data_IF_043483613925
#
_entry.id   IF_043483613925
#
_cell.length_a   1.000
_cell.length_b   1.000
_cell.length_c   1.000
_cell.angle_alpha   90.00
_cell.angle_beta   90.00
_cell.angle_gamma   90.00
#
_symmetry.space_group_name_H-M   'P 1'
#
loop_
_entity.id
_entity.type
_entity.pdbx_description
1 polymer ?
#
# COMPACT_ATOMS: atom_id res chain seq x y z
N UNK A 1 -37.91 -14.54 53.62
CA UNK A 1 -36.88 -15.37 52.53
C UNK A 1 -37.71 -15.10 51.23
N UNK A 2 -36.88 -14.34 50.16
CA UNK A 2 -37.69 -13.98 48.93
C UNK A 2 -36.41 -14.55 48.44
N UNK A 3 -36.70 -15.76 47.27
CA UNK A 3 -36.28 -16.50 46.12
C UNK A 3 -35.82 -15.67 45.03
N UNK A 4 -34.37 -15.41 44.94
CA UNK A 4 -33.90 -14.72 44.11
C UNK A 4 -34.43 -16.12 42.83
N UNK A 5 -35.31 -15.42 41.75
CA UNK A 5 -35.43 -16.07 40.49
C UNK A 5 -34.17 -15.71 39.59
N UNK A 6 -33.00 -16.78 39.13
CA UNK A 6 -32.26 -16.48 37.94
C UNK A 6 -33.24 -16.32 36.79
N UNK A 7 -32.37 -15.02 35.95
CA UNK A 7 -33.28 -14.52 35.13
C UNK A 7 -33.17 -16.26 33.93
N UNK A 8 -34.42 -16.42 33.50
CA UNK A 8 -34.33 -17.66 32.30
C UNK A 8 -33.71 -16.86 31.49
N UNK A 9 -32.83 -17.71 30.72
CA UNK A 9 -31.76 -17.15 29.52
C UNK A 9 -32.67 -18.47 28.45
N UNK A 10 -33.03 -17.06 27.35
CA UNK A 10 -33.63 -17.71 26.36
C UNK A 10 -32.77 -18.83 25.58
N UNK A 11 -33.48 -19.85 25.03
CA UNK A 11 -32.63 -20.94 24.42
C UNK A 11 -32.50 -20.88 22.67
N UNK A 12 -33.27 -19.24 22.42
CA UNK A 12 -33.26 -18.89 21.11
C UNK A 12 -32.26 -17.84 20.57
N UNK A 13 -31.60 -17.20 21.80
CA UNK A 13 -30.72 -16.53 22.05
C UNK A 13 -28.90 -17.07 22.02
N UNK A 14 -29.19 -18.25 22.72
CA UNK A 14 -28.53 -19.16 22.48
C UNK A 14 -28.05 -19.71 21.11
N UNK A 15 -28.93 -19.85 20.62
CA UNK A 15 -28.68 -20.74 19.02
C UNK A 15 -27.92 -19.54 17.96
N UNK A 16 -28.88 -17.76 18.46
CA UNK A 16 -28.36 -17.20 17.60
C UNK A 16 -26.57 -16.81 17.56
N UNK A 17 -26.42 -16.64 18.55
CA UNK A 17 -24.87 -16.54 19.71
C UNK A 17 -24.01 -17.58 18.78
N UNK A 18 -24.46 -18.79 18.89
CA UNK A 18 -23.64 -19.80 18.30
C UNK A 18 -23.69 -19.66 16.90
N UNK A 19 -24.60 -19.25 15.88
CA UNK A 19 -24.54 -18.92 14.54
C UNK A 19 -23.63 -18.50 14.23
N UNK A 20 -23.64 -17.54 14.47
CA UNK A 20 -22.60 -16.05 14.27
C UNK A 20 -21.40 -15.96 14.93
N UNK A 21 -21.17 -17.14 15.83
CA UNK A 21 -19.61 -17.52 16.44
C UNK A 21 -19.09 -18.45 14.99
N UNK A 22 -20.39 -19.18 14.65
CA UNK A 22 -19.86 -20.30 13.90
C UNK A 22 -19.61 -19.85 12.37
N UNK A 23 -20.09 -18.56 11.87
CA UNK A 23 -20.15 -17.43 10.67
C UNK A 23 -18.91 -16.94 10.48
N UNK A 24 -18.52 -16.60 12.04
CA UNK A 24 -17.48 -15.68 11.77
C UNK A 24 -16.09 -16.70 12.15
N UNK A 25 -15.99 -18.05 12.60
CA UNK A 25 -15.17 -18.75 12.54
C UNK A 25 -14.57 -19.14 11.20
N UNK A 26 -15.95 -19.80 10.79
CA UNK A 26 -15.42 -20.04 8.96
C UNK A 26 -15.17 -19.20 8.35
N UNK A 27 -15.68 -17.37 8.46
CA UNK A 27 -15.01 -16.13 8.08
C UNK A 27 -13.84 -15.80 8.04
N UNK A 28 -13.44 -16.08 9.51
CA UNK A 28 -11.74 -15.92 9.70
C UNK A 28 -10.66 -17.47 8.64
N UNK A 29 -11.71 -18.71 8.84
CA UNK A 29 -10.25 -19.04 8.16
C UNK A 29 -10.11 -19.34 6.61
N UNK A 30 -11.52 -18.81 6.01
CA UNK A 30 -11.49 -18.79 4.58
C UNK A 30 -10.61 -17.56 4.43
N UNK A 31 -10.41 -16.44 5.24
CA UNK A 31 -9.58 -15.48 5.31
C UNK A 31 -8.35 -15.67 5.50
N UNK A 32 -7.77 -16.53 6.26
CA UNK A 32 -6.45 -16.98 5.99
C UNK A 32 -6.34 -18.40 4.94
N UNK A 33 -7.22 -18.51 4.75
CA UNK A 33 -6.77 -19.99 3.43
C UNK A 33 -6.59 -18.90 2.12
N UNK A 34 -7.08 -17.58 1.76
CA UNK A 34 -6.88 -16.50 1.02
C UNK A 34 -5.60 -15.85 1.01
N UNK A 35 -5.27 -15.85 2.12
CA UNK A 35 -3.92 -15.08 2.76
C UNK A 35 -3.14 -16.05 2.23
N UNK A 36 -2.71 -17.26 2.45
CA UNK A 36 -2.02 -18.27 2.35
C UNK A 36 -2.00 -18.49 0.05
N UNK A 37 -3.26 -18.37 -0.10
CA UNK A 37 -3.26 -18.65 -1.49
C UNK A 37 -2.83 -17.89 -2.18
N UNK A 38 -3.16 -16.22 -1.28
CA UNK A 38 -2.74 -15.33 -2.45
C UNK A 38 -0.63 -15.47 -2.23
N UNK A 39 -0.45 -15.60 -0.91
CA UNK A 39 1.09 -15.36 -0.85
C UNK A 39 1.74 -16.73 -1.80
N UNK A 40 0.89 -17.70 -1.65
CA UNK A 40 1.90 -19.17 -2.15
C UNK A 40 1.97 -18.81 -3.91
N UNK A 41 0.66 -17.99 -4.27
CA UNK A 41 0.24 -17.51 -5.54
C UNK A 41 1.56 -16.42 -6.37
N UNK A 42 1.61 -15.47 -5.15
CA UNK A 42 2.61 -14.81 -5.85
C UNK A 42 4.25 -15.20 -5.54
N UNK A 43 4.68 -16.31 -5.10
CA UNK A 43 5.99 -16.28 -4.18
C UNK A 43 6.65 -17.85 -4.53
N UNK A 44 5.55 -18.26 -4.42
CA UNK A 44 5.78 -20.00 -4.83
C UNK A 44 6.64 -20.76 -6.20
N UNK A 45 6.08 -19.96 -7.36
CA UNK A 45 6.92 -20.30 -8.25
C UNK A 45 7.44 -19.32 -9.11
N UNK A 46 8.44 -18.21 -8.71
CA UNK A 46 8.56 -17.11 -9.57
C UNK A 46 9.23 -17.46 -11.19
N UNK A 47 8.79 -17.01 -11.98
CA UNK A 47 9.01 -17.09 -13.61
C UNK A 47 9.46 -15.97 -13.89
N UNK A 48 10.22 -15.82 -14.38
CA UNK A 48 10.67 -14.36 -15.52
C UNK A 48 10.18 -14.20 -16.57
N UNK A 49 9.37 -12.18 -16.04
CA UNK A 49 8.37 -12.01 -17.07
C UNK A 49 8.95 -10.69 -17.95
N UNK A 50 9.37 -10.58 -18.68
CA UNK A 50 9.41 -8.97 -19.32
C UNK A 50 10.48 -8.04 -18.56
N UNK A 51 11.19 -8.56 -17.85
CA UNK A 51 13.08 -7.58 -16.95
C UNK A 51 13.23 -7.10 -18.34
N UNK A 52 13.38 -5.65 -17.38
CA UNK A 52 13.84 -5.15 -18.52
C UNK A 52 15.47 -4.70 -18.15
N UNK A 53 15.85 -4.76 -19.46
CA UNK A 53 17.36 -4.86 -19.51
C UNK A 53 17.99 -3.77 -20.57
N UNK A 54 19.11 -3.23 -19.93
CA UNK A 54 19.65 -2.08 -20.91
C UNK A 54 21.19 -3.29 -21.43
N UNK A 55 21.49 -2.98 -22.59
CA UNK A 55 22.22 -3.69 -23.37
C UNK A 55 23.07 -2.55 -24.03
N UNK A 56 24.27 -3.09 -23.75
CA UNK A 56 25.18 -2.22 -25.12
C UNK A 56 26.54 -3.28 -25.30
N UNK A 57 26.25 -3.83 -26.48
CA UNK A 57 26.69 -4.93 -27.22
C UNK A 57 26.80 -5.17 -28.52
N UNK A 58 27.58 -5.51 -29.66
CA UNK A 58 27.68 -5.81 -30.51
C UNK A 58 25.96 -6.49 -30.95
N UNK A 59 25.38 -6.08 -32.03
CA UNK A 59 24.05 -6.69 -32.62
C UNK A 59 23.47 -8.06 -32.16
N UNK A 60 24.53 -8.97 -32.92
CA UNK A 60 24.34 -10.09 -33.03
C UNK A 60 24.28 -10.81 -31.26
N UNK A 61 25.23 -10.53 -29.65
CA UNK A 61 24.50 -10.31 -29.00
C UNK A 61 23.20 -9.90 -28.43
N UNK A 62 22.63 -8.83 -29.15
CA UNK A 62 21.55 -7.39 -28.77
C UNK A 62 20.23 -8.93 -29.15
N UNK A 63 20.78 -8.96 -30.39
CA UNK A 63 19.50 -9.88 -31.09
C UNK A 63 19.26 -10.98 -30.52
N UNK A 64 20.46 -11.59 -29.93
CA UNK A 64 20.20 -13.09 -28.90
C UNK A 64 19.19 -12.58 -27.79
N UNK A 65 19.80 -11.58 -26.76
CA UNK A 65 19.12 -11.03 -25.87
C UNK A 65 17.66 -10.88 -26.00
N UNK A 66 17.01 -10.41 -27.27
CA UNK A 66 16.28 -9.52 -27.75
C UNK A 66 15.05 -10.82 -28.36
N UNK A 67 15.16 -11.59 -28.34
CA UNK A 67 14.98 -13.27 -28.89
C UNK A 67 14.04 -13.31 -27.73
N UNK A 68 14.79 -13.50 -26.88
CA UNK A 68 14.11 -13.98 -25.36
C UNK A 68 12.76 -13.27 -24.71
N UNK A 69 11.83 -13.86 -24.91
CA UNK A 69 10.38 -13.35 -24.60
C UNK A 69 10.08 -13.20 -22.84
N UNK A 70 11.08 -13.51 -22.15
CA UNK A 70 11.51 -13.06 -20.58
C UNK A 70 12.45 -11.64 -20.43
N UNK A 71 12.52 -11.09 -21.34
CA UNK A 71 13.49 -9.94 -21.12
C UNK A 71 13.29 -8.89 -22.41
N UNK A 72 13.13 -7.47 -22.34
CA UNK A 72 12.63 -6.07 -22.37
C UNK A 72 13.86 -5.79 -22.77
N UNK A 73 14.47 -5.17 -23.92
CA UNK A 73 15.52 -5.08 -23.93
C UNK A 73 15.58 -3.86 -24.35
N UNK A 74 16.86 -2.53 -24.14
CA UNK A 74 17.10 -1.22 -24.22
C UNK A 74 18.55 -1.10 -24.82
N UNK A 75 18.44 -0.89 -25.64
CA UNK A 75 20.19 -0.62 -26.09
C UNK A 75 20.46 1.14 -25.72
N UNK A 76 21.81 1.02 -25.24
CA UNK A 76 21.89 1.58 -24.80
C UNK A 76 23.87 2.14 -25.38
N UNK A 77 24.46 3.42 -25.43
CA UNK A 77 25.55 3.51 -26.42
C UNK A 77 27.16 3.35 -25.66
N UNK A 78 27.33 2.97 -24.65
CA UNK A 78 27.96 2.56 -23.42
C UNK A 78 27.73 2.33 -22.02
N UNK A 79 29.24 1.59 -21.59
CA UNK A 79 29.06 1.13 -20.36
C UNK A 79 28.73 2.14 -19.15
N UNK A 80 29.03 3.45 -19.16
CA UNK A 80 28.44 4.63 -17.89
C UNK A 80 26.53 4.93 -18.14
N UNK A 81 26.58 4.38 -19.35
CA UNK A 81 24.89 4.63 -20.03
C UNK A 81 23.95 3.53 -19.55
N UNK A 82 24.70 2.33 -19.46
CA UNK A 82 24.32 1.11 -18.55
C UNK A 82 24.00 0.93 -17.86
N UNK A 83 24.96 1.41 -16.95
CA UNK A 83 24.99 1.30 -15.61
C UNK A 83 24.11 2.46 -14.65
N UNK A 84 23.96 3.48 -15.50
CA UNK A 84 23.22 4.64 -15.25
C UNK A 84 21.49 3.84 -15.25
N UNK A 85 21.04 3.27 -16.45
CA UNK A 85 19.66 3.35 -16.08
C UNK A 85 19.74 2.26 -15.34
N UNK A 86 20.32 1.20 -14.59
CA UNK A 86 20.15 0.84 -13.50
C UNK A 86 20.01 1.43 -12.39
N UNK A 87 20.83 2.36 -12.03
CA UNK A 87 21.13 2.94 -10.89
C UNK A 87 19.58 4.39 -10.84
N UNK A 88 19.23 4.24 -12.26
CA UNK A 88 18.10 5.60 -11.78
C UNK A 88 16.69 4.61 -11.95
N UNK A 89 16.71 3.21 -11.88
CA UNK A 89 15.75 2.70 -11.69
C UNK A 89 14.90 2.43 -12.93
N UNK A 90 15.75 2.51 -14.37
CA UNK A 90 14.59 2.77 -15.73
C UNK A 90 15.33 1.13 -15.92
N UNK A 91 15.65 0.30 -16.06
CA UNK A 91 15.99 -0.76 -15.99
C UNK A 91 16.01 -1.62 -14.36
N UNK A 92 15.83 -2.86 -14.71
CA UNK A 92 16.12 -3.68 -13.75
C UNK A 92 17.59 -4.14 -13.74
N UNK A 93 18.35 -4.52 -14.61
CA UNK A 93 19.36 -5.04 -15.15
C UNK A 93 20.27 -4.13 -16.22
N UNK A 94 21.96 -4.39 -16.37
CA UNK A 94 22.13 -3.96 -17.38
C UNK A 94 23.16 -4.96 -18.10
N UNK A 95 23.45 -5.00 -19.34
CA UNK A 95 24.81 -6.47 -20.31
C UNK A 95 25.61 -5.30 -20.75
N UNK A 96 26.63 -5.24 -20.46
CA UNK A 96 27.88 -4.54 -21.33
C UNK A 96 29.08 -5.63 -21.64
N UNK A 97 28.96 -5.62 -22.92
CA UNK A 97 30.08 -6.43 -23.47
C UNK A 97 31.39 -5.43 -24.20
N UNK A 98 32.82 -5.47 -23.02
CA UNK A 98 33.66 -4.45 -23.25
C UNK A 98 34.63 -5.25 -23.92
N UNK A 99 35.05 -3.81 -24.46
CA UNK A 99 36.44 -4.40 -25.72
C UNK A 99 37.04 -5.30 -25.25
N UNK A 100 37.55 -5.64 -24.44
CA UNK A 100 38.58 -6.37 -23.65
C UNK A 100 37.68 -8.30 -23.86
N UNK A 101 36.52 -8.13 -24.40
CA UNK A 101 35.82 -10.19 -24.62
C UNK A 101 35.31 -10.09 -23.29
N UNK A 102 34.97 -9.10 -22.48
CA UNK A 102 34.51 -9.65 -21.44
C UNK A 102 32.71 -8.92 -21.28
N UNK A 103 32.14 -9.22 -20.88
CA UNK A 103 30.71 -9.17 -20.38
C UNK A 103 30.63 -8.45 -18.81
N UNK A 104 30.70 -7.59 -18.83
CA UNK A 104 30.01 -6.82 -17.34
C UNK A 104 28.16 -6.87 -17.30
N UNK A 105 28.02 -7.44 -15.60
CA UNK A 105 26.40 -7.74 -15.29
C UNK A 105 26.33 -6.67 -14.29
N UNK A 106 25.70 -5.43 -14.89
CA UNK A 106 24.67 -5.01 -13.27
C UNK A 106 23.64 -5.40 -13.08
N UNK A 107 23.57 -5.38 -11.76
CA UNK A 107 22.70 -5.53 -10.84
C UNK A 107 22.26 -4.32 -9.67
N UNK A 108 21.13 -4.66 -9.15
CA UNK A 108 21.24 -3.78 -7.84
C UNK A 108 20.41 -4.35 -6.71
N UNK A 109 20.88 -5.27 -5.90
CA UNK A 109 20.64 -5.63 -4.95
C UNK A 109 19.56 -4.88 -3.93
N UNK A 110 19.67 -3.92 -3.72
CA UNK A 110 19.04 -2.67 -2.81
C UNK A 110 17.38 -2.82 -4.06
N UNK A 111 16.94 -2.68 -5.41
CA UNK A 111 16.51 -2.69 -5.61
C UNK A 111 15.23 -4.16 -5.91
N UNK A 112 15.87 -5.33 -4.94
CA UNK A 112 15.42 -6.53 -4.80
C UNK A 112 16.22 -7.40 -5.18
N UNK A 113 16.66 -8.42 -4.04
CA UNK A 113 17.58 -9.59 -4.13
C UNK A 113 16.99 -10.85 -5.07
N UNK A 114 16.08 -11.09 -5.22
CA UNK A 114 15.53 -12.24 -6.21
C UNK A 114 15.51 -11.37 -7.40
N UNK A 115 15.12 -10.21 -8.22
CA UNK A 115 15.89 -9.80 -9.18
C UNK A 115 16.92 -9.67 -9.92
N UNK A 116 17.74 -9.47 -8.64
CA UNK A 116 19.02 -8.89 -8.95
C UNK A 116 19.50 -10.69 -9.23
N UNK A 117 19.67 -11.44 -8.58
CA UNK A 117 19.79 -12.64 -8.61
C UNK A 117 19.51 -13.30 -10.08
N UNK A 118 18.22 -13.04 -10.23
CA UNK A 118 17.75 -13.31 -11.72
C UNK A 118 18.81 -12.82 -12.96
N UNK A 119 18.48 -11.74 -12.76
CA UNK A 119 19.34 -10.69 -13.91
C UNK A 119 20.94 -11.59 -13.72
N UNK A 120 21.57 -11.75 -12.83
CA UNK A 120 23.10 -12.58 -12.90
C UNK A 120 22.94 -13.52 -13.60
N UNK A 121 22.19 -14.51 -13.43
CA UNK A 121 21.77 -16.28 -13.66
C UNK A 121 21.76 -15.66 -15.32
N UNK A 122 20.48 -14.86 -15.80
CA UNK A 122 20.64 -14.53 -17.45
C UNK A 122 21.73 -13.94 -17.93
N UNK A 123 22.42 -12.66 -17.14
CA UNK A 123 23.43 -12.29 -17.75
C UNK A 123 24.43 -13.06 -18.03
N UNK A 124 25.16 -14.34 -17.34
CA UNK A 124 26.13 -15.53 -17.25
C UNK A 124 25.67 -16.27 -18.35
N UNK A 125 24.22 -16.54 -18.17
CA UNK A 125 24.17 -17.67 -18.90
C UNK A 125 24.21 -17.11 -20.88
N UNK A 126 24.46 -15.57 -20.90
CA UNK A 126 24.41 -15.08 -22.49
C UNK A 126 25.62 -14.99 -22.46
N UNK A 127 26.77 -14.09 -21.32
CA UNK A 127 28.04 -14.59 -21.66
C UNK A 127 28.67 -15.93 -22.14
N UNK A 128 28.46 -16.88 -21.40
CA UNK A 128 28.60 -17.98 -21.96
C UNK A 128 28.15 -18.88 -23.00
N UNK A 129 27.03 -18.81 -23.46
CA UNK A 129 26.58 -18.44 -25.21
C UNK A 129 27.25 -17.69 -25.92
N UNK A 130 27.87 -16.22 -25.67
CA UNK A 130 28.61 -15.64 -26.57
C UNK A 130 29.87 -15.73 -26.13
N UNK A 131 30.81 -17.18 -25.60
CA UNK A 131 32.24 -17.38 -25.06
C UNK A 131 32.99 -16.08 -24.48
N UNK A 132 32.40 -15.39 -23.72
CA UNK A 132 32.38 -14.54 -23.28
C UNK A 132 32.37 -14.94 -21.61
N UNK A 133 33.80 -14.30 -20.56
CA UNK A 133 34.00 -13.96 -19.30
C UNK A 133 33.07 -13.26 -18.96
N UNK A 134 32.30 -13.13 -17.93
CA UNK A 134 31.44 -12.42 -16.95
C UNK A 134 31.97 -12.04 -15.52
N UNK A 135 31.63 -10.44 -15.14
CA UNK A 135 32.28 -10.04 -14.13
C UNK A 135 30.44 -9.29 -13.62
N UNK A 136 30.13 -9.02 -12.58
CA UNK A 136 28.77 -8.69 -11.74
C UNK A 136 29.37 -7.78 -10.93
N UNK A 137 28.10 -6.22 -11.14
CA UNK A 137 28.67 -5.29 -10.56
C UNK A 137 27.14 -4.66 -9.62
N UNK A 138 27.22 -5.04 -8.36
CA UNK A 138 26.35 -4.36 -7.76
C UNK A 138 26.02 -2.67 -7.99
N UNK A 139 25.63 -1.94 -8.33
CA UNK A 139 25.44 -0.80 -8.40
C UNK A 139 24.86 -0.01 -7.26
N UNK A 140 23.82 -0.88 -6.76
CA UNK A 140 22.88 -0.34 -5.51
C UNK A 140 22.45 -1.84 -4.16
N UNK A 141 23.82 -1.87 -3.36
CA UNK A 141 23.75 -3.11 -2.97
C UNK A 141 23.00 -2.93 -1.66
N UNK A 142 21.99 -4.30 -1.56
CA UNK A 142 21.24 -3.74 -0.13
C UNK A 142 22.60 -3.97 1.09
N UNK A 143 21.61 -3.87 2.07
CA UNK A 143 22.44 -3.28 3.71
C UNK A 143 22.58 -4.38 4.05
N UNK A 144 24.11 -4.10 4.90
CA UNK A 144 24.36 -5.57 5.58
C UNK A 144 23.17 -6.12 6.76
N UNK A 145 22.71 -4.77 7.02
CA UNK A 145 21.68 -5.53 7.83
C UNK A 145 20.29 -6.17 7.10
N UNK A 146 20.45 -6.35 6.00
CA UNK A 146 18.92 -6.81 5.55
C UNK A 146 19.51 -7.55 4.30
N UNK A 147 20.12 -8.43 4.44
CA UNK A 147 21.06 -9.09 2.95
C UNK A 147 20.03 -9.65 2.01
N UNK A 148 19.20 -9.85 2.51
CA UNK A 148 17.73 -10.27 1.84
C UNK A 148 17.02 -9.44 1.14
N UNK A 149 16.78 -8.24 1.50
CA UNK A 149 16.60 -7.00 0.45
C UNK A 149 14.64 -7.22 1.38
N UNK A 150 14.25 -7.47 2.11
CA UNK A 150 12.88 -8.13 3.09
C UNK A 150 12.50 -7.10 3.56
N UNK A 151 13.59 -6.18 4.54
CA UNK A 151 13.14 -5.31 5.85
C UNK A 151 11.75 -4.20 4.89
N UNK A 152 12.17 -3.80 4.02
CA UNK A 152 11.04 -2.57 3.36
C UNK A 152 9.33 -3.27 3.35
N UNK A 153 9.85 -4.40 2.95
CA UNK A 153 8.20 -5.46 2.72
C UNK A 153 7.72 -5.58 3.74
N UNK A 154 8.57 -5.88 4.51
CA UNK A 154 7.92 -6.56 6.42
C UNK A 154 7.72 -4.84 6.39
N UNK A 155 8.02 -3.83 6.66
CA UNK A 155 7.79 -2.43 7.00
C UNK A 155 6.38 -2.38 6.53
N UNK A 156 6.31 -2.70 5.03
CA UNK A 156 5.44 -2.00 4.70
C UNK A 156 3.81 -2.59 4.74
N UNK A 157 3.98 -4.15 4.72
CA UNK A 157 2.83 -4.54 4.78
C UNK A 157 2.24 -5.23 6.33
N UNK A 158 3.27 -4.60 7.75
CA UNK A 158 2.78 -4.27 8.85
C UNK A 158 2.21 -2.92 8.98
N UNK A 159 2.80 -2.28 8.54
CA UNK A 159 2.31 -0.53 8.54
C UNK A 159 0.93 -0.79 7.81
N UNK A 160 1.16 -1.50 6.80
CA UNK A 160 -0.90 -1.70 6.50
C UNK A 160 -1.65 -1.89 7.14
N UNK A 161 -1.25 -3.02 7.99
CA UNK A 161 -2.10 -3.58 8.93
C UNK A 161 -2.38 -2.70 9.98
N UNK A 162 -1.44 -2.05 10.31
CA UNK A 162 -1.32 -1.08 11.43
C UNK A 162 -2.57 0.26 11.49
N UNK A 163 -1.86 0.83 10.03
CA UNK A 163 -3.12 2.38 9.60
C UNK A 163 -4.48 1.43 8.99
N UNK A 164 -4.56 0.26 9.04
CA UNK A 164 -6.23 -0.31 8.54
C UNK A 164 -6.70 -0.42 9.76
N UNK A 165 -6.17 -1.44 10.83
CA UNK A 165 -7.06 -1.36 12.13
C UNK A 165 -6.66 0.39 13.10
N UNK A 166 -6.10 0.77 12.74
CA UNK A 166 -6.27 2.56 13.10
C UNK A 166 -7.12 2.85 13.09
N UNK A 167 -7.35 2.79 11.55
CA UNK A 167 -8.29 3.45 10.91
C UNK A 167 -9.41 3.35 11.24
N UNK A 168 -9.78 2.36 11.59
CA UNK A 168 -11.04 1.19 12.08
C UNK A 168 -11.33 1.50 13.60
N UNK A 169 -10.17 1.66 14.27
CA UNK A 169 -10.61 2.03 15.64
C UNK A 169 -11.08 3.49 15.73
N UNK A 170 -10.17 4.17 15.08
CA UNK A 170 -10.71 6.13 15.25
C UNK A 170 -12.16 5.93 14.52
N UNK A 171 -12.18 5.47 13.84
CA UNK A 171 -13.72 5.09 13.07
C UNK A 171 -14.71 4.53 14.24
N UNK A 172 -14.38 3.72 14.75
CA UNK A 172 -15.68 3.30 15.84
C UNK A 172 -15.43 4.38 17.07
N UNK A 173 -14.23 4.42 17.65
CA UNK A 173 -14.01 5.55 18.77
C UNK A 173 -14.85 6.86 18.42
N UNK A 174 -14.65 7.58 17.23
CA UNK A 174 -14.96 9.05 17.20
C UNK A 174 -16.25 8.64 16.64
N UNK A 175 -17.33 7.55 16.38
CA UNK A 175 -18.32 7.64 15.29
C UNK A 175 -18.52 7.81 13.83
N UNK A 176 -19.58 8.29 13.31
CA UNK A 176 -19.78 8.64 11.65
C UNK A 176 -19.04 10.40 11.57
N UNK A 177 -18.86 10.63 10.76
CA UNK A 177 -18.14 12.16 10.26
C UNK A 177 -19.61 12.60 9.52
N UNK A 178 -20.28 13.45 10.70
CA UNK A 178 -21.16 14.37 10.72
C UNK A 178 -20.96 15.65 10.01
N UNK A 179 -20.07 16.08 10.60
CA UNK A 179 -19.58 17.97 10.28
C UNK A 179 -17.81 17.60 9.71
N UNK A 180 -17.58 18.93 9.42
CA UNK A 180 -16.01 19.69 8.90
C UNK A 180 -15.28 19.23 10.15
N UNK A 181 -15.68 19.91 11.22
CA UNK A 181 -14.91 19.83 12.89
C UNK A 181 -14.35 18.25 12.45
N UNK A 182 -15.52 17.49 12.78
CA UNK A 182 -14.98 15.57 13.01
C UNK A 182 -14.08 15.21 12.33
N UNK A 183 -14.45 15.24 10.91
CA UNK A 183 -13.70 15.38 9.74
C UNK A 183 -11.95 15.58 9.93
N UNK A 184 -11.76 16.80 10.45
CA UNK A 184 -10.83 17.35 10.78
C UNK A 184 -9.97 16.69 11.93
N UNK A 185 -10.81 16.59 13.47
CA UNK A 185 -10.26 15.94 14.21
C UNK A 185 -9.94 14.39 13.66
N UNK A 186 -10.39 13.99 13.25
CA UNK A 186 -10.48 12.16 12.57
C UNK A 186 -9.18 12.25 11.71
N UNK A 187 -9.14 12.91 10.77
CA UNK A 187 -7.95 13.12 9.63
C UNK A 187 -6.52 13.68 10.77
N UNK A 188 -6.62 14.48 11.93
CA UNK A 188 -5.46 14.68 13.04
C UNK A 188 -5.27 13.87 13.59
N UNK A 189 -6.48 12.53 14.19
CA UNK A 189 -5.36 11.79 14.86
C UNK A 189 -5.31 10.50 13.98
N UNK A 190 -5.04 10.55 12.84
CA UNK A 190 -4.63 9.38 11.84
C UNK A 190 -3.79 9.68 11.73
N UNK A 191 -3.39 11.18 11.48
CA UNK A 191 -2.43 11.43 11.04
C UNK A 191 -1.21 11.70 12.38
N UNK A 192 -1.70 11.54 13.16
CA UNK A 192 -0.84 11.30 14.08
C UNK A 192 -0.36 10.26 14.77
N UNK A 193 -1.39 9.24 14.98
CA UNK A 193 -1.02 7.90 15.02
C UNK A 193 -0.32 6.91 14.09
N UNK A 194 -0.54 7.86 12.66
CA UNK A 194 0.16 7.58 11.48
C UNK A 194 2.01 7.74 11.21
N UNK A 195 1.93 9.20 12.07
CA UNK A 195 3.47 9.27 12.63
C UNK A 195 4.02 8.72 13.94
N UNK A 196 3.44 8.28 14.45
CA UNK A 196 3.57 7.71 15.86
C UNK A 196 4.26 5.94 15.59
N UNK A 197 3.34 5.54 14.38
CA UNK A 197 3.41 3.95 13.91
C UNK A 197 4.62 4.12 13.08
N UNK A 198 4.92 5.03 12.10
CA UNK A 198 6.06 5.10 10.94
C UNK A 198 7.56 5.65 11.77
N UNK A 199 6.83 6.12 12.80
CA UNK A 199 8.54 6.56 13.49
C UNK A 199 8.68 5.53 14.29
N UNK A 200 7.89 4.12 15.23
CA UNK A 200 8.36 3.59 15.72
C UNK A 200 9.13 2.24 14.60
N UNK A 201 8.21 2.17 13.47
CA UNK A 201 8.94 1.42 12.47
C UNK A 201 9.90 1.72 11.99
N UNK A 202 10.56 3.03 12.02
CA UNK A 202 11.51 3.42 11.19
C UNK A 202 13.03 3.69 12.00
N UNK A 203 12.72 3.32 13.78
CA UNK A 203 13.42 3.47 14.44
C UNK A 203 13.81 2.12 14.52
N UNK A 204 12.96 1.16 14.50
CA UNK A 204 13.16 -0.82 14.49
C UNK A 204 13.83 -0.77 13.55
N UNK A 205 14.09 -0.80 12.27
CA UNK A 205 14.33 -1.22 10.92
C UNK A 205 15.97 -0.24 11.12
N UNK A 206 16.08 1.20 11.28
CA UNK A 206 17.12 1.56 10.99
C UNK A 206 17.68 1.30 12.58
N UNK A 207 18.09 1.82 13.87
CA UNK A 207 18.42 1.29 15.07
C UNK A 207 18.72 -0.08 15.60
N UNK A 208 17.64 -0.87 15.52
CA UNK A 208 17.34 -2.04 16.01
C UNK A 208 18.30 -2.89 14.65
N UNK A 209 17.65 -3.16 13.36
CA UNK A 209 17.78 -4.08 12.24
C UNK A 209 19.24 -3.63 11.53
N UNK A 210 19.25 -1.96 11.94
CA UNK A 210 20.67 -1.56 11.04
C UNK A 210 20.16 -2.05 9.15
N UNK A 211 19.57 -1.89 9.03
CA UNK A 211 18.86 -2.27 7.52
C UNK A 211 18.41 -0.98 6.71
N UNK A 212 17.79 0.29 7.34
CA UNK A 212 17.53 1.26 6.48
C UNK A 212 18.26 2.56 7.40
N UNK A 213 19.57 2.74 7.21
CA UNK A 213 20.47 3.65 7.87
C UNK A 213 20.65 4.74 7.00
N UNK A 214 20.19 4.32 5.80
CA UNK A 214 21.17 5.77 4.44
C UNK A 214 20.66 6.96 5.05
N UNK A 215 19.19 7.01 5.08
CA UNK A 215 18.07 7.90 4.97
C UNK A 215 16.73 7.83 5.96
N UNK A 216 17.28 8.19 7.51
CA UNK A 216 16.12 7.85 8.46
C UNK A 216 15.16 8.48 7.71
N UNK A 217 15.12 9.92 8.05
CA UNK A 217 14.07 10.82 7.65
C UNK A 217 13.09 10.73 6.64
N UNK A 218 13.75 10.31 5.27
CA UNK A 218 13.57 9.67 4.19
C UNK A 218 12.43 8.68 4.28
N UNK A 219 12.80 7.96 5.25
CA UNK A 219 12.38 6.72 5.31
C UNK A 219 11.27 6.94 6.16
N UNK A 220 11.17 7.81 7.42
CA UNK A 220 10.17 8.27 8.13
C UNK A 220 9.03 8.67 7.37
N UNK A 221 9.52 9.51 6.54
CA UNK A 221 8.11 10.44 5.46
C UNK A 221 7.30 9.10 4.24
N UNK A 222 8.24 8.43 4.12
CA UNK A 222 7.76 7.12 2.87
C UNK A 222 6.71 6.39 3.71
N UNK A 223 7.29 5.86 4.93
CA UNK A 223 6.40 5.10 5.74
C UNK A 223 5.22 5.96 6.36
N UNK A 224 5.08 7.68 6.67
CA UNK A 224 4.14 7.50 7.31
C UNK A 224 2.99 8.42 6.02
N UNK A 225 4.00 8.68 4.84
CA UNK A 225 2.98 9.03 3.22
C UNK A 225 2.64 7.65 3.00
N UNK A 226 2.68 6.80 3.61
CA UNK A 226 2.35 5.18 3.09
C UNK A 226 1.33 4.72 3.90
N UNK A 227 1.38 5.16 5.38
CA UNK A 227 0.22 4.68 6.41
C UNK A 227 -1.31 5.93 6.47
N UNK A 228 -0.48 6.88 5.48
CA UNK A 228 -1.62 7.99 5.66
C UNK A 228 -2.45 7.64 4.13
N UNK A 229 -1.76 7.11 2.98
CA UNK A 229 -2.76 6.63 2.04
C UNK A 229 -3.54 5.22 2.48
N UNK A 230 -2.97 4.68 3.03
CA UNK A 230 -4.01 3.44 3.32
C UNK A 230 -5.13 3.82 4.19
N UNK A 231 -4.82 4.33 5.40
CA UNK A 231 -5.58 4.58 7.06
C UNK A 231 -6.59 5.92 6.10
N UNK A 232 -6.03 6.66 5.07
CA UNK A 232 -7.16 8.07 4.83
C UNK A 232 -7.66 6.62 3.38
N UNK A 233 -7.31 6.20 2.73
CA UNK A 233 -8.52 5.49 1.88
C UNK A 233 -9.72 4.57 2.57
N UNK A 234 -9.13 4.07 3.49
CA UNK A 234 -10.27 2.86 4.41
C UNK A 234 -11.57 3.98 4.93
N UNK A 235 -10.73 5.38 5.94
CA UNK A 235 -11.30 6.48 6.49
C UNK A 235 -12.52 6.78 5.20
N UNK A 236 -12.53 7.13 4.06
CA UNK A 236 -12.85 7.94 3.51
C UNK A 236 -14.05 6.61 2.56
N UNK A 237 -13.30 5.48 2.13
CA UNK A 237 -14.27 4.19 2.02
C UNK A 237 -15.41 4.05 3.38
N UNK A 238 -14.87 3.75 4.72
CA UNK A 238 -15.91 4.15 5.51
C UNK A 238 -16.96 5.18 5.81
N UNK A 239 -16.62 6.53 5.39
CA UNK A 239 -17.47 7.50 5.14
C UNK A 239 -18.22 7.28 4.04
N UNK A 240 -18.02 6.93 3.03
CA UNK A 240 -18.60 6.83 2.14
C UNK A 240 -19.47 6.28 1.62
N UNK A 241 -19.18 4.78 1.95
CA UNK A 241 -20.05 3.65 1.70
C UNK A 241 -20.14 2.20 2.99
N UNK A 242 -20.07 3.00 4.29
CA UNK A 242 -19.52 2.34 5.60
C UNK A 242 -18.56 1.30 6.31
N UNK A 243 -18.94 0.69 6.87
CA UNK A 243 -18.57 -0.32 7.32
C UNK A 243 -17.81 -1.67 7.10
N UNK A 244 -18.74 -2.30 6.53
CA UNK A 244 -18.67 -3.42 5.69
C UNK A 244 -17.28 -2.93 4.74
N UNK A 245 -17.85 -2.21 3.72
CA UNK A 245 -17.07 -1.65 2.17
C UNK A 245 -15.42 -1.37 2.82
N UNK A 246 -15.57 -0.93 4.06
CA UNK A 246 -13.99 -0.51 4.49
C UNK A 246 -13.44 -2.04 4.98
N UNK A 247 -14.25 -2.58 5.47
CA UNK A 247 -13.89 -4.14 5.92
C UNK A 247 -13.14 -4.71 4.37
N UNK A 248 -14.09 -4.79 3.35
CA UNK A 248 -13.74 -5.54 2.04
C UNK A 248 -12.42 -4.60 1.55
N UNK A 249 -12.50 -3.27 1.67
CA UNK A 249 -11.37 -2.61 1.16
C UNK A 249 -10.00 -3.30 1.75
N UNK A 250 -9.98 -3.31 3.32
CA UNK A 250 -8.93 -3.79 3.77
C UNK A 250 -8.71 -5.39 3.84
N UNK A 251 -9.80 -6.09 3.68
CA UNK A 251 -9.23 -7.64 3.15
C UNK A 251 -8.57 -7.43 2.04
N UNK A 252 -9.13 -6.56 1.27
CA UNK A 252 -8.30 -6.76 -0.04
C UNK A 252 -6.97 -6.07 0.20
N UNK A 253 -6.48 -5.18 0.58
CA UNK A 253 -5.34 -4.80 0.79
C UNK A 253 -4.39 -5.63 1.64
N UNK A 254 -4.78 -6.12 2.44
CA UNK A 254 -4.04 -7.52 3.26
C UNK A 254 -3.90 -8.34 2.75
N UNK A 255 -4.83 -8.85 1.49
CA UNK A 255 -5.01 -10.12 1.12
C UNK A 255 -3.95 -10.22 -0.40
N UNK A 256 -4.17 -9.33 -1.32
CA UNK A 256 -4.10 -8.95 -2.87
C UNK A 256 -2.71 -7.90 -2.28
N UNK A 257 -3.40 -6.62 -1.75
CA UNK A 257 -2.11 -5.46 -1.53
C UNK A 257 -0.68 -6.22 -1.19
N UNK A 258 -0.51 -7.01 -0.19
CA UNK A 258 0.73 -7.22 0.66
C UNK A 258 1.07 -8.40 -0.39
N UNK A 259 0.17 -9.44 -1.22
CA UNK A 259 1.10 -10.38 -2.10
C UNK A 259 1.93 -9.39 -2.94
N UNK A 260 1.16 -8.42 -3.52
CA UNK A 260 1.50 -7.74 -5.10
C UNK A 260 2.48 -6.96 -4.12
N UNK A 261 2.74 -6.71 -3.13
CA UNK A 261 4.00 -5.70 -2.66
C UNK A 261 5.84 -5.62 -3.36
N UNK A 262 5.37 -6.62 -4.22
CA UNK A 262 6.90 -7.34 -4.75
C UNK A 262 8.35 -7.13 -4.19
N UNK A 263 7.78 -7.29 -2.94
CA UNK A 263 8.85 -7.63 -1.88
C UNK A 263 10.11 -8.87 -1.80
N UNK A 264 9.53 -10.31 -1.39
CA UNK A 264 10.66 -11.08 -1.36
C UNK A 264 11.22 -11.47 -2.98
N UNK A 265 9.72 -11.26 -4.04
CA UNK A 265 9.89 -11.99 -5.47
C UNK A 265 9.89 -10.52 -5.98
N UNK A 266 10.93 -9.78 -6.69
CA UNK A 266 10.44 -8.69 -7.35
C UNK A 266 9.30 -8.41 -8.59
N UNK A 267 8.67 -7.63 -9.12
CA UNK A 267 8.06 -7.45 -9.76
C UNK A 267 8.02 -8.11 -11.36
N UNK A 268 9.32 -8.02 -12.07
CA UNK A 268 9.14 -9.48 -13.08
C UNK A 268 9.50 -10.66 -12.88
N UNK A 269 9.30 -11.32 -11.32
CA UNK A 269 9.41 -12.46 -11.34
C UNK A 269 8.15 -12.92 -10.80
N UNK A 270 6.73 -12.01 -10.71
CA UNK A 270 5.68 -12.31 -10.39
C UNK A 270 4.63 -12.98 -11.09
N UNK A 271 3.75 -13.76 -10.91
CA UNK A 271 2.87 -14.08 -12.27
C UNK A 271 2.24 -12.66 -12.62
N UNK A 272 1.94 -12.59 -13.80
CA UNK A 272 1.10 -11.12 -14.64
C UNK A 272 -0.25 -10.84 -13.95
N UNK A 273 -0.97 -11.47 -13.10
CA UNK A 273 -1.94 -11.22 -12.11
C UNK A 273 -1.16 -9.84 -10.91
N UNK A 274 -0.31 -10.42 -9.92
CA UNK A 274 0.20 -9.89 -8.93
C UNK A 274 1.13 -8.67 -9.82
N UNK A 275 1.77 -8.64 -11.04
CA UNK A 275 2.72 -7.91 -11.25
C UNK A 275 1.99 -6.56 -11.99
N UNK A 276 0.48 -7.05 -11.95
CA UNK A 276 0.04 -5.77 -12.60
C UNK A 276 -0.99 -4.97 -11.34
N UNK A 277 -0.98 -6.07 -10.29
CA UNK A 277 -1.54 -5.11 -9.31
C UNK A 277 -0.17 -4.39 -8.22
N UNK A 278 0.83 -4.79 -8.86
CA UNK A 278 2.05 -4.05 -7.77
C UNK A 278 2.20 -2.67 -8.31
N UNK A 279 1.53 -2.33 -9.46
CA UNK A 279 1.84 -0.81 -9.93
C UNK A 279 0.40 0.21 -9.29
N UNK A 280 -0.59 -0.53 -8.76
CA UNK A 280 -1.81 -0.32 -8.58
C UNK A 280 -1.88 -0.04 -7.23
N UNK A 281 -1.55 -1.42 -6.38
CA UNK A 281 -1.86 -0.96 -4.53
C UNK A 281 -0.78 0.12 -3.99
N UNK A 282 -1.10 0.52 -3.11
CA UNK A 282 -0.44 1.20 -2.05
C UNK A 282 0.90 0.84 -1.73
N UNK A 283 0.81 -0.52 -1.48
CA UNK A 283 2.25 -1.20 -1.01
C UNK A 283 2.99 -1.87 -1.72
N UNK A 284 3.28 -1.71 -2.65
CA UNK A 284 3.64 -2.01 -4.17
C UNK A 284 4.57 -0.63 -4.25
N UNK A 285 4.31 0.35 -4.36
CA UNK A 285 4.51 2.09 -4.48
C UNK A 285 4.91 2.09 -3.08
N UNK A 286 4.09 1.75 -1.51
CA UNK A 286 5.33 1.27 -0.70
C UNK A 286 6.79 1.00 -0.99
N UNK A 287 6.51 -0.07 -0.40
CA UNK A 287 8.23 -0.91 -0.77
C UNK A 287 9.04 0.08 -2.03
N UNK A 288 8.49 -0.07 -2.94
CA UNK A 288 9.57 1.34 -3.79
C UNK A 288 9.81 2.09 -3.76
N UNK A 289 9.06 3.12 -2.90
CA UNK A 289 9.76 4.15 -2.60
C UNK A 289 10.79 4.02 -1.59
N UNK A 290 10.40 3.21 -0.79
CA UNK A 290 11.52 2.60 0.47
C UNK A 290 13.02 2.49 -0.17
N UNK A 291 12.91 1.13 -1.36
CA UNK A 291 13.81 1.14 -2.16
C UNK A 291 14.55 2.05 -2.75
N UNK A 292 13.91 3.19 -3.49
CA UNK A 292 14.04 4.39 -3.90
C UNK A 292 14.92 5.31 -3.03
N UNK A 293 14.53 5.36 -2.13
CA UNK A 293 14.73 6.31 -0.76
C UNK A 293 15.98 5.97 -0.55
N UNK A 294 16.33 4.62 0.10
CA UNK A 294 17.23 3.87 0.40
C UNK A 294 18.86 4.02 -0.07
N UNK A 295 18.58 3.31 -1.50
CA UNK A 295 19.43 2.45 -1.93
C UNK A 295 19.92 3.25 -3.57
N UNK A 296 19.01 4.38 -3.78
CA UNK A 296 19.30 5.06 -5.12
C UNK A 296 18.97 6.45 -5.03
N UNK A 297 19.02 7.15 -4.10
CA UNK A 297 19.45 8.42 -3.96
C UNK A 297 18.18 9.39 -4.31
N UNK A 298 16.69 8.59 -4.16
CA UNK A 298 15.26 8.88 -4.56
C UNK A 298 15.14 8.58 -6.23
N UNK A 299 16.27 7.99 -7.00
CA UNK A 299 15.87 8.01 -8.13
C UNK A 299 14.43 6.84 -8.16
N UNK A 300 13.75 6.59 -9.34
CA UNK A 300 12.37 5.44 -9.28
C UNK A 300 11.26 6.35 -8.60
N UNK A 301 11.59 7.49 -7.44
CA UNK A 301 10.23 7.48 -6.28
C UNK A 301 9.22 8.42 -6.62
N UNK A 302 9.62 8.97 -8.22
CA UNK A 302 8.27 9.84 -8.50
C UNK A 302 6.69 9.02 -8.82
N UNK A 303 7.06 8.04 -9.31
CA UNK A 303 6.04 6.89 -9.50
C UNK A 303 5.09 6.81 -8.27
N UNK A 304 5.58 6.17 -7.72
CA UNK A 304 5.09 5.31 -6.20
C UNK A 304 4.84 6.78 -5.33
N UNK A 305 5.51 7.67 -5.45
CA UNK A 305 5.26 9.35 -4.78
C UNK A 305 3.67 9.38 -5.23
N UNK A 306 3.30 9.38 -6.44
CA UNK A 306 1.85 9.61 -7.21
C UNK A 306 1.40 8.75 -6.75
N UNK A 307 1.31 7.74 -6.65
CA UNK A 307 0.59 6.95 -6.41
C UNK A 307 -0.12 6.75 -5.15
N UNK A 308 0.92 6.89 -4.44
CA UNK A 308 0.75 7.27 -2.91
C UNK A 308 -0.28 8.27 -2.57
N UNK A 309 0.05 9.65 -3.38
CA UNK A 309 -0.62 10.89 -3.69
C UNK A 309 -2.19 10.62 -3.72
N UNK A 310 -2.28 9.77 -4.94
CA UNK A 310 -3.65 9.65 -5.91
C UNK A 310 -4.44 8.76 -4.22
N UNK A 311 -3.89 7.51 -3.61
CA UNK A 311 -4.68 6.85 -2.75
C UNK A 311 -5.34 7.53 -1.16
N UNK A 312 -4.00 8.32 -0.87
CA UNK A 312 -4.62 9.29 0.12
C UNK A 312 -5.96 10.27 -0.40
N UNK A 313 -5.55 11.11 -1.75
CA UNK A 313 -6.35 12.03 -2.27
C UNK A 313 -7.69 11.38 -2.41
N UNK A 314 -8.27 10.40 -3.06
CA UNK A 314 -9.18 9.85 -3.38
C UNK A 314 -9.96 9.29 -2.28
N UNK A 315 -8.91 9.10 -1.07
CA UNK A 315 -9.61 8.58 0.31
C UNK A 315 -10.21 10.00 0.92
N UNK A 316 -9.44 11.78 1.29
CA UNK A 316 -9.94 12.52 1.14
C UNK A 316 -11.38 12.81 0.68
N UNK A 317 -10.95 12.76 -0.48
CA UNK A 317 -12.12 13.33 -1.53
C UNK A 317 -13.44 12.77 -1.38
N UNK A 318 -13.92 11.75 -0.99
CA UNK A 318 -14.82 10.50 -0.67
C UNK A 318 -14.92 11.17 0.76
N UNK A 319 -14.29 11.05 2.05
CA UNK A 319 -14.42 11.54 3.27
C UNK A 319 -15.05 12.67 3.02
N UNK A 320 -14.82 14.24 2.10
CA UNK A 320 -15.18 15.31 2.15
C UNK A 320 -16.28 15.10 1.56
N UNK A 321 -16.62 14.53 0.46
CA UNK A 321 -17.90 14.25 -0.61
C UNK A 321 -19.33 13.79 0.12
N UNK A 322 -18.51 12.49 1.38
CA UNK A 322 -19.60 11.75 1.89
C UNK A 322 -19.96 13.21 3.22
N UNK A 323 -18.90 13.34 3.70
CA UNK A 323 -19.31 14.62 4.93
C UNK A 323 -20.40 15.50 4.07
N UNK A 324 -19.89 16.37 3.21
CA UNK A 324 -20.92 17.16 2.23
C UNK A 324 -22.35 16.77 2.27
N UNK A 325 -22.44 15.43 1.63
CA UNK A 325 -23.31 15.53 1.66
C UNK A 325 -24.66 15.11 2.37
N UNK A 326 -23.91 15.09 3.65
CA UNK A 326 -24.89 14.55 4.89
C UNK A 326 -25.31 15.78 5.97
N UNK A 327 -24.43 17.31 5.49
CA UNK A 327 -24.29 18.21 6.02
C UNK A 327 -25.44 19.23 5.68
N UNK A 328 -26.86 19.48 6.65
CA UNK A 328 -27.54 20.06 6.93
C UNK A 328 -27.82 21.48 6.22
N UNK A 329 -27.70 21.65 4.91
CA UNK A 329 -26.90 23.54 4.68
C UNK A 329 -28.37 24.25 4.84
N UNK A 330 -29.67 24.19 4.72
CA UNK A 330 -30.27 24.72 5.26
C UNK A 330 -30.71 25.10 6.67
N UNK A 331 -30.20 24.15 7.43
CA UNK A 331 -30.13 24.70 9.17
C UNK A 331 -28.66 25.42 9.02
N UNK A 332 -27.68 25.32 8.55
CA UNK A 332 -26.90 26.49 8.63
C UNK A 332 -27.24 27.39 8.25
N UNK A 333 -28.42 27.82 6.85
CA UNK A 333 -28.29 29.08 6.26
C UNK A 333 -29.11 29.45 6.68
N UNK A 334 -30.16 28.98 7.95
CA UNK A 334 -31.61 29.52 9.15
C UNK A 334 -30.52 30.47 9.72
N UNK A 335 -29.53 29.15 10.58
CA UNK A 335 -28.81 30.51 11.87
C UNK A 335 -28.10 31.85 10.95
N UNK A 336 -27.97 31.92 9.70
CA UNK A 336 -27.34 33.65 9.30
C UNK A 336 -27.85 34.50 8.74
N UNK A 337 -29.12 33.67 8.60
CA UNK A 337 -30.20 35.15 8.08
C UNK A 337 -30.71 35.22 9.40
N UNK A 338 -30.81 36.64 9.67
CA UNK A 338 -31.08 37.46 10.71
C UNK A 338 -32.06 37.91 10.39
N UNK A 339 -33.74 37.48 10.63
CA UNK A 339 -35.00 37.90 10.32
C UNK A 339 -35.98 36.31 10.16
N UNK A 340 -35.62 35.50 10.33
CA UNK A 340 -36.93 34.35 10.06
C UNK A 340 -37.51 33.80 11.23
N UNK A 341 -37.07 34.46 12.32
CA UNK A 341 -37.74 33.82 13.76
C UNK A 341 -38.67 34.91 14.51
N UNK A 342 -39.43 35.11 13.13
CA UNK A 342 -40.62 36.49 13.26
C UNK A 342 -42.61 36.10 12.60
N UNK A 343 -42.25 34.56 12.25
CA UNK A 343 -43.78 34.58 11.63
C UNK A 343 -44.50 33.62 12.05
N UNK A 344 -44.08 32.32 12.96
CA UNK A 344 -45.02 31.68 13.54
C UNK A 344 -45.85 31.97 14.73
N UNK A 345 -45.84 33.04 15.10
CA UNK A 345 -46.51 33.16 16.61
C UNK A 345 -48.16 34.17 15.98
N UNK A 346 -48.45 34.23 15.54
CA UNK A 346 -50.22 34.85 15.43
C UNK A 346 -51.24 33.63 14.62
N UNK A 347 -51.69 32.58 15.12
CA UNK A 347 -52.84 31.77 14.84
C UNK A 347 -53.72 32.17 16.11
N UNK A 348 -54.32 32.99 15.69
CA UNK A 348 -55.77 33.65 16.74
C UNK A 348 -56.89 31.83 17.14
N UNK A 349 -56.22 31.82 18.37
CA UNK A 349 -58.06 30.92 18.39
C UNK A 349 -59.02 31.36 18.57
N UNK A 350 -60.19 30.99 17.75
CA UNK A 350 -61.52 31.11 17.95
C UNK A 350 -62.16 31.38 19.74
N UNK A 351 -62.55 32.26 19.93
CA UNK A 351 -63.04 32.09 21.26
C UNK A 351 -63.92 30.75 21.04
N UNK A 352 -64.28 29.89 22.17
CA UNK A 352 -65.39 29.46 22.59
C UNK A 352 -66.20 30.35 23.31
N UNK A 353 -67.85 31.17 22.51
CA UNK A 353 -68.75 31.37 23.31
C UNK A 353 -69.28 30.49 24.02
N UNK A 354 -69.38 30.26 25.47
CA UNK A 354 -70.17 29.27 26.09
C UNK A 354 -71.78 29.54 26.12
N UNK A 355 -72.54 29.25 25.91
CA UNK A 355 -73.59 29.22 26.54
C UNK A 355 -74.35 30.06 27.69
N UNK A 356 -75.01 30.99 28.44
CA UNK A 356 -75.55 30.68 29.86
C UNK A 356 -76.50 30.13 29.02
N UNK A 357 -77.33 29.30 30.33
CA UNK A 357 -78.12 28.98 30.82
C UNK A 357 -78.53 27.81 32.08
#
# INVERSE_FOLDING_TARGET
MAKHQAPDRHPVRDRAAIRTTALAMIGLTLFVIAMIASYSGAFAKPTLHHMSVAVAAPQQVVDGIRGQDALAVTEVGDDAAARAQVYERKTDAAFVVAPTGEMKIYVAGGGGRSVANAAEIVGRTVAAKAGLAATVEDVAPAAAGDPSGTVEFYAIIFISIGASVGATVVGRLMGAVRNPLTLALRTATLAGFSAVLAGAVTVYVDVILGALTGHTWQVFGALWLYAMAVGGAITGVAAAFGSFASMVLTAFLVVIGNAAAAGPVGRPLLSGFYSTFTAIVPQGSGVSLLRSVEYFGGNGAQTPLVTLAIWGAAGCLLAIVATASRVNYRAIYERFLPGSAGRDGAILRPGLLSPAD
#
